data_IF_869299277381
#
_entry.id   IF_869299277381
#
_cell.length_a   1.000
_cell.length_b   1.000
_cell.length_c   1.000
_cell.angle_alpha   90.00
_cell.angle_beta   90.00
_cell.angle_gamma   90.00
#
_symmetry.space_group_name_H-M   'P 1'
#
loop_
_entity.id
_entity.type
_entity.pdbx_description
1 polymer ?
#
# COMPACT_ATOMS: atom_id res chain seq x y z
N UNK A 1 -56.32 -55.41 53.61
CA UNK A 1 -55.43 -55.25 55.11
C UNK A 1 -54.09 -54.43 54.08
N UNK A 2 -53.36 -53.69 53.86
CA UNK A 2 -52.68 -52.54 54.28
C UNK A 2 -52.14 -51.62 53.12
N UNK A 3 -52.28 -50.33 53.13
CA UNK A 3 -51.95 -48.94 52.78
C UNK A 3 -50.45 -49.62 52.13
N UNK A 4 -49.97 -48.49 51.09
CA UNK A 4 -49.11 -48.34 50.31
C UNK A 4 -49.20 -46.57 49.82
N UNK A 5 -48.60 -46.00 50.64
CA UNK A 5 -48.37 -44.28 49.78
C UNK A 5 -47.78 -44.47 48.52
N UNK A 6 -48.39 -43.97 47.82
CA UNK A 6 -47.61 -43.37 46.47
C UNK A 6 -46.91 -41.79 46.91
N UNK A 7 -45.48 -41.84 46.73
CA UNK A 7 -45.17 -41.00 46.31
C UNK A 7 -44.68 -39.83 45.44
N UNK A 8 -45.14 -39.04 44.81
CA UNK A 8 -45.14 -38.21 43.60
C UNK A 8 -44.06 -37.45 43.81
N UNK A 9 -42.54 -37.92 43.03
CA UNK A 9 -41.62 -37.22 42.59
C UNK A 9 -42.05 -36.16 41.45
N UNK A 10 -41.95 -35.16 41.55
CA UNK A 10 -42.05 -34.22 40.28
C UNK A 10 -40.56 -33.99 39.86
N UNK A 11 -40.44 -34.35 38.93
CA UNK A 11 -39.59 -34.12 38.25
C UNK A 11 -39.23 -32.80 37.35
N UNK A 12 -38.87 -31.66 37.81
CA UNK A 12 -38.49 -30.66 37.28
C UNK A 12 -37.99 -30.66 36.02
N UNK A 13 -38.02 -30.50 34.61
CA UNK A 13 -37.18 -30.55 33.52
C UNK A 13 -37.30 -29.04 33.56
N UNK A 14 -35.83 -28.35 33.75
CA UNK A 14 -35.51 -26.92 33.24
C UNK A 14 -35.18 -27.26 31.70
N UNK A 15 -36.05 -26.73 30.65
CA UNK A 15 -35.27 -26.29 29.39
C UNK A 15 -34.59 -24.81 29.26
N UNK A 16 -33.13 -25.65 29.20
CA UNK A 16 -32.06 -23.98 28.43
C UNK A 16 -32.76 -23.67 27.83
N UNK A 17 -33.01 -23.19 27.00
CA UNK A 17 -33.30 -22.42 25.72
C UNK A 17 -32.12 -21.86 25.83
N UNK A 18 -31.06 -22.30 24.62
CA UNK A 18 -30.17 -22.08 24.15
C UNK A 18 -30.65 -20.75 22.66
N UNK A 19 -30.85 -19.61 23.39
CA UNK A 19 -31.50 -18.53 22.12
C UNK A 19 -29.99 -18.50 21.73
N UNK A 20 -29.30 -19.39 20.45
CA UNK A 20 -28.07 -18.87 19.24
C UNK A 20 -29.03 -17.87 18.53
N UNK A 21 -28.82 -16.56 18.86
CA UNK A 21 -28.77 -15.34 18.21
C UNK A 21 -28.26 -15.78 16.89
N UNK A 22 -28.90 -16.63 15.62
CA UNK A 22 -28.69 -16.34 14.57
C UNK A 22 -28.64 -14.62 14.11
N UNK A 23 -27.48 -14.39 13.91
CA UNK A 23 -27.51 -13.49 13.02
C UNK A 23 -28.05 -13.28 11.75
N UNK A 24 -28.72 -12.67 11.40
CA UNK A 24 -29.30 -12.91 10.24
C UNK A 24 -28.51 -12.26 8.57
N UNK A 25 -27.68 -13.08 8.14
CA UNK A 25 -27.45 -12.97 7.20
C UNK A 25 -27.90 -11.89 6.32
N UNK A 26 -27.47 -10.74 6.02
CA UNK A 26 -27.86 -9.97 4.88
C UNK A 26 -27.90 -10.56 3.68
N UNK A 27 -29.33 -11.27 3.37
CA UNK A 27 -29.74 -11.82 2.06
C UNK A 27 -29.12 -10.83 0.58
N UNK A 28 -28.71 -9.71 0.69
CA UNK A 28 -28.25 -8.64 -0.08
C UNK A 28 -27.64 -9.21 -0.94
N UNK A 29 -27.46 -9.14 -1.97
CA UNK A 29 -26.50 -9.25 -2.91
C UNK A 29 -25.37 -7.39 -3.18
N UNK A 30 -24.34 -7.81 -2.83
CA UNK A 30 -23.20 -6.60 -2.93
C UNK A 30 -22.05 -6.80 -4.27
N UNK A 31 -21.63 -5.67 -4.97
CA UNK A 31 -20.75 -5.51 -6.17
C UNK A 31 -20.23 -4.40 -5.30
N UNK A 32 -18.81 -4.96 -5.27
CA UNK A 32 -17.48 -3.59 -5.07
C UNK A 32 -16.98 -3.54 -5.96
N UNK A 33 -16.27 -2.65 -6.59
CA UNK A 33 -15.53 -2.20 -7.46
C UNK A 33 -14.05 -1.76 -6.39
N UNK A 34 -13.05 -2.25 -6.81
CA UNK A 34 -11.50 -2.16 -6.61
C UNK A 34 -10.98 -1.62 -7.22
N UNK A 35 -10.15 -0.41 -7.92
CA UNK A 35 -9.58 0.49 -8.24
C UNK A 35 -7.94 -0.14 -8.28
N UNK A 36 -7.04 -0.24 -8.85
CA UNK A 36 -5.40 -0.17 -8.60
C UNK A 36 -4.82 0.17 -9.87
N UNK A 37 -3.30 1.11 -10.10
CA UNK A 37 -2.56 1.20 -11.02
C UNK A 37 -1.63 0.17 -11.28
N UNK A 38 -1.45 -1.05 -10.71
CA UNK A 38 -0.47 -1.88 -11.06
C UNK A 38 -1.08 -3.08 -11.50
N UNK A 39 -0.97 -3.84 -12.91
CA UNK A 39 -0.84 -4.89 -13.00
C UNK A 39 -0.94 -6.13 -11.94
N UNK A 40 -1.98 -7.49 -12.74
CA UNK A 40 -2.44 -8.53 -11.93
C UNK A 40 -1.32 -9.34 -11.47
N UNK A 41 -0.08 -9.10 -12.16
CA UNK A 41 1.40 -10.53 -11.52
C UNK A 41 2.37 -9.71 -10.62
N UNK A 42 1.56 -8.61 -10.47
CA UNK A 42 2.62 -7.49 -8.90
C UNK A 42 2.16 -8.26 -7.93
N UNK A 43 2.74 -7.74 -6.30
CA UNK A 43 2.37 -7.47 -5.32
C UNK A 43 0.50 -7.53 -4.65
N UNK A 44 0.83 -5.69 -5.29
CA UNK A 44 -0.64 -5.62 -4.74
C UNK A 44 -2.10 -6.10 -6.30
N UNK A 45 -1.36 -6.94 -6.99
CA UNK A 45 -2.23 -6.93 -8.37
C UNK A 45 -2.83 -8.41 -7.49
N UNK A 46 -2.13 -9.21 -7.31
CA UNK A 46 -2.51 -10.58 -6.95
C UNK A 46 -2.67 -10.39 -4.97
N UNK A 47 -2.38 -9.68 -4.24
CA UNK A 47 -3.13 -9.19 -2.85
C UNK A 47 -4.80 -9.04 -3.51
N UNK A 48 -5.08 -8.04 -4.15
CA UNK A 48 -6.03 -7.30 -4.33
C UNK A 48 -7.37 -8.60 -4.97
N UNK A 49 -6.82 -9.50 -5.82
CA UNK A 49 -7.21 -10.72 -6.50
C UNK A 49 -7.94 -11.59 -5.27
N UNK A 50 -6.69 -11.79 -4.71
CA UNK A 50 -6.97 -12.55 -3.52
C UNK A 50 -7.89 -12.15 -2.54
N UNK A 51 -7.98 -10.79 -1.84
CA UNK A 51 -9.17 -10.05 -1.39
C UNK A 51 -10.62 -10.70 -2.26
N UNK A 52 -10.39 -10.22 -3.55
CA UNK A 52 -11.60 -10.93 -3.84
C UNK A 52 -12.04 -11.82 -4.06
N UNK A 53 -11.43 -12.82 -3.91
CA UNK A 53 -11.54 -14.62 -3.92
C UNK A 53 -11.83 -14.88 -2.41
N UNK A 54 -11.90 -14.53 -1.42
CA UNK A 54 -11.96 -14.96 -0.58
C UNK A 54 -13.32 -14.11 -0.26
N UNK A 55 -13.13 -12.59 -0.09
CA UNK A 55 -14.97 -12.26 0.19
C UNK A 55 -15.72 -12.64 -0.32
N UNK A 56 -15.58 -13.37 -1.97
CA UNK A 56 -16.58 -14.15 -2.39
C UNK A 56 -16.90 -15.46 -1.96
N UNK A 57 -15.82 -16.31 -1.32
CA UNK A 57 -15.78 -17.43 -0.77
C UNK A 57 -16.54 -17.59 0.61
N UNK A 58 -15.87 -16.38 1.60
CA UNK A 58 -16.25 -16.52 2.83
C UNK A 58 -17.92 -15.90 2.67
N UNK A 59 -18.46 -15.51 1.63
CA UNK A 59 -20.12 -14.96 1.64
C UNK A 59 -20.74 -15.73 0.51
N UNK A 60 -20.28 -16.91 0.59
CA UNK A 60 -20.58 -17.98 -0.70
C UNK A 60 -20.95 -17.24 -1.56
N UNK A 61 -20.42 -16.17 -2.51
CA UNK A 61 -20.88 -15.22 -3.88
C UNK A 61 -21.89 -14.25 -3.13
N UNK A 62 -22.31 -13.85 -2.24
CA UNK A 62 -23.20 -12.92 -1.73
C UNK A 62 -23.00 -11.34 -1.68
N UNK A 63 -21.35 -11.24 -1.61
CA UNK A 63 -20.57 -10.56 -1.98
C UNK A 63 -19.24 -10.68 -2.87
N UNK A 64 -19.43 -9.58 -4.14
CA UNK A 64 -18.57 -9.62 -4.97
C UNK A 64 -17.67 -8.66 -5.47
N UNK A 65 -16.65 -8.64 -5.41
CA UNK A 65 -15.46 -7.87 -5.77
C UNK A 65 -15.04 -7.51 -7.03
N UNK A 66 -14.66 -6.91 -7.85
CA UNK A 66 -14.34 -6.75 -8.92
C UNK A 66 -13.44 -5.92 -9.15
N UNK A 67 -11.85 -6.68 -9.26
CA UNK A 67 -10.93 -5.67 -9.70
C UNK A 67 -10.70 -5.12 -10.37
N UNK A 68 -9.75 -4.10 -10.71
CA UNK A 68 -9.96 -2.97 -12.33
C UNK A 68 -8.07 -3.19 -12.19
N UNK A 69 -7.30 -3.26 -12.65
CA UNK A 69 -5.98 -3.28 -12.43
C UNK A 69 -5.23 -2.50 -13.71
N UNK A 70 -3.99 -1.94 -13.86
CA UNK A 70 -3.57 -1.08 -14.76
C UNK A 70 -4.28 0.02 -15.14
N UNK A 71 -4.22 0.65 -14.43
CA UNK A 71 -5.75 2.28 -14.37
C UNK A 71 -6.93 2.03 -15.09
N UNK A 72 -7.95 1.33 -14.99
CA UNK A 72 -8.77 1.00 -15.66
C UNK A 72 -10.15 2.23 -15.58
N UNK A 73 -9.67 2.26 -14.03
CA UNK A 73 -10.69 3.40 -13.44
C UNK A 73 -10.00 4.68 -13.18
N UNK A 74 -8.82 5.07 -14.14
CA UNK A 74 -7.79 6.17 -13.76
C UNK A 74 -6.97 6.36 -13.03
N UNK A 75 -6.29 7.26 -12.53
CA UNK A 75 -4.64 7.27 -12.15
C UNK A 75 -5.16 6.92 -10.66
N UNK A 76 -4.22 7.25 -9.59
CA UNK A 76 -4.38 7.09 -8.40
C UNK A 76 -5.18 8.58 -7.70
N UNK A 77 -4.80 9.60 -8.31
CA UNK A 77 -5.57 10.77 -8.08
C UNK A 77 -7.23 10.90 -8.22
N UNK A 78 -7.19 9.92 -9.63
CA UNK A 78 -8.81 9.94 -10.05
C UNK A 78 -9.42 9.00 -9.28
N UNK A 79 -8.84 8.00 -8.60
CA UNK A 79 -9.82 6.67 -7.98
C UNK A 79 -10.08 7.28 -6.53
N UNK A 80 -8.93 8.61 -6.04
CA UNK A 80 -8.92 8.89 -4.59
C UNK A 80 -10.42 9.74 -4.54
N UNK A 81 -11.02 10.27 -5.57
CA UNK A 81 -11.51 11.10 -5.78
C UNK A 81 -12.57 10.84 -6.07
N UNK A 82 -12.83 9.53 -6.64
CA UNK A 82 -14.22 8.70 -6.85
C UNK A 82 -14.55 8.20 -5.54
N UNK A 83 -13.37 7.67 -4.28
CA UNK A 83 -13.62 7.29 -3.35
C UNK A 83 -14.31 8.51 -2.45
N UNK A 84 -13.85 9.79 -2.09
CA UNK A 84 -14.95 10.48 -1.81
C UNK A 84 -16.05 10.92 -2.53
N UNK A 85 -16.16 11.12 -3.75
CA UNK A 85 -17.63 11.36 -4.28
C UNK A 85 -18.47 9.82 -4.28
N UNK A 86 -17.87 8.90 -3.72
CA UNK A 86 -18.89 7.32 -3.01
C UNK A 86 -18.92 6.91 -4.51
N UNK A 87 -18.31 7.29 -5.99
CA UNK A 87 -18.76 6.11 -7.49
C UNK A 87 -17.62 4.95 -6.92
N UNK A 88 -16.91 4.96 -6.61
CA UNK A 88 -16.21 3.99 -6.02
C UNK A 88 -15.62 3.39 -4.88
N UNK A 89 -15.95 1.97 -4.41
CA UNK A 89 -16.13 1.78 -3.41
C UNK A 89 -14.56 1.41 -2.95
N UNK A 90 -13.68 0.97 -3.18
CA UNK A 90 -12.24 0.67 -3.00
C UNK A 90 -11.39 0.75 -4.02
N UNK A 91 -10.11 1.73 -3.43
CA UNK A 91 -8.61 1.33 -4.25
C UNK A 91 -7.56 1.01 -3.42
N UNK A 92 -6.62 0.79 -3.78
CA UNK A 92 -5.01 0.40 -2.97
C UNK A 92 -4.40 1.90 -4.42
N UNK A 93 -4.48 3.31 -3.58
CA UNK A 93 -3.21 4.21 -4.39
C UNK A 93 -1.84 4.08 -3.40
N UNK A 94 -0.81 4.44 -4.40
CA UNK A 94 0.27 4.76 -3.80
C UNK A 94 0.27 5.41 -2.42
N UNK A 95 0.79 5.99 -1.40
CA UNK A 95 0.84 6.36 -0.09
C UNK A 95 0.84 7.81 -0.31
N UNK A 96 1.97 7.88 -1.41
CA UNK A 96 2.28 9.49 -1.99
C UNK A 96 0.99 10.63 -2.29
N UNK A 97 0.15 9.84 -3.29
CA UNK A 97 -1.10 10.78 -3.95
C UNK A 97 -2.01 11.03 -2.05
N UNK A 98 -2.01 10.47 -1.09
CA UNK A 98 -3.04 10.41 -0.13
C UNK A 98 -2.27 11.66 0.99
N UNK A 99 -1.16 12.18 0.50
CA UNK A 99 -0.53 13.61 1.17
C UNK A 99 -1.01 15.05 1.18
N UNK A 100 -2.00 14.78 0.15
CA UNK A 100 -2.61 16.18 -0.72
C UNK A 100 -4.25 16.23 0.05
N UNK A 101 -4.65 15.38 1.52
CA UNK A 101 -5.82 14.99 1.77
C UNK A 101 -5.15 14.78 3.08
N UNK A 102 -3.93 14.93 3.53
CA UNK A 102 -3.97 14.46 4.99
C UNK A 102 -1.96 14.30 5.38
N UNK A 103 -1.72 14.90 6.42
CA UNK A 103 -0.52 15.55 6.54
C UNK A 103 0.07 13.76 7.24
N UNK A 104 -0.23 13.34 8.18
CA UNK A 104 -0.10 12.55 8.55
C UNK A 104 0.56 11.03 7.41
N UNK A 105 0.10 11.12 6.48
CA UNK A 105 0.49 10.19 5.36
C UNK A 105 1.91 10.69 4.83
N UNK A 106 2.18 11.40 4.77
CA UNK A 106 3.59 12.45 4.80
C UNK A 106 5.09 11.32 5.63
N UNK A 107 4.25 11.08 6.80
CA UNK A 107 5.88 10.45 7.64
C UNK A 107 6.04 9.29 6.94
N UNK A 108 5.32 8.04 6.08
CA UNK A 108 5.67 6.97 5.10
C UNK A 108 6.80 7.19 4.11
N UNK A 109 6.33 8.72 3.07
CA UNK A 109 6.61 9.06 2.17
C UNK A 109 8.44 9.79 2.51
N UNK A 110 8.80 9.74 4.05
CA UNK A 110 10.11 10.37 4.36
C UNK A 110 11.13 9.58 3.61
N UNK A 111 11.93 9.90 2.96
CA UNK A 111 13.17 9.09 2.17
C UNK A 111 14.08 8.48 3.43
N UNK A 112 14.25 7.00 3.43
CA UNK A 112 15.24 6.35 4.27
C UNK A 112 14.83 6.33 5.51
N UNK A 113 13.01 6.22 5.90
CA UNK A 113 12.24 6.27 6.92
C UNK A 113 12.97 4.76 7.65
N UNK A 114 12.65 3.86 7.11
CA UNK A 114 12.78 2.25 7.27
C UNK A 114 14.35 1.70 6.90
N UNK A 115 14.72 0.96 7.83
CA UNK A 115 16.13 0.46 7.08
C UNK A 115 15.90 -1.17 6.88
N UNK A 116 14.99 -1.61 6.81
CA UNK A 116 14.55 -2.85 7.14
C UNK A 116 12.56 -3.09 6.46
N UNK A 117 12.85 -4.35 5.56
CA UNK A 117 11.35 -4.43 5.76
C UNK A 117 10.12 -4.89 7.03
N UNK A 118 10.84 -5.95 7.62
CA UNK A 118 10.31 -6.49 9.01
C UNK A 118 9.66 -4.67 9.59
N UNK A 119 10.66 -3.82 9.53
CA UNK A 119 10.69 -2.65 10.04
C UNK A 119 9.63 -1.96 9.72
N UNK A 120 9.77 -2.23 8.78
CA UNK A 120 8.12 -1.23 8.31
C UNK A 120 6.95 -1.76 8.30
N UNK A 121 6.84 -3.00 7.79
CA UNK A 121 5.53 -3.81 8.30
C UNK A 121 5.33 -3.36 10.11
N UNK A 122 6.37 -3.49 10.79
CA UNK A 122 6.32 -3.22 12.34
C UNK A 122 5.47 -1.90 12.68
N UNK A 123 5.88 -0.94 11.81
CA UNK A 123 5.38 0.27 11.84
C UNK A 123 3.99 0.40 11.26
N UNK A 124 3.70 0.20 10.17
CA UNK A 124 2.23 -0.43 9.21
C UNK A 124 1.46 -0.88 10.28
N UNK A 125 1.49 -2.09 11.31
CA UNK A 125 0.58 -3.01 11.86
C UNK A 125 0.30 -2.26 13.48
N UNK A 126 1.40 -1.40 13.36
CA UNK A 126 1.39 -0.12 14.43
C UNK A 126 -0.05 0.79 14.86
N UNK A 127 -0.18 0.96 16.18
CA UNK A 127 -0.56 2.25 16.34
C UNK A 127 -0.25 3.63 15.68
N UNK A 128 0.71 4.10 15.24
CA UNK A 128 1.90 4.95 14.48
C UNK A 128 0.63 4.11 12.52
N UNK A 129 1.00 3.34 12.57
CA UNK A 129 0.09 2.77 10.77
C UNK A 129 -1.10 2.93 10.91
N UNK A 130 -2.26 2.44 11.76
CA UNK A 130 -3.39 3.12 12.23
C UNK A 130 -3.77 4.20 12.43
N UNK A 131 -3.21 5.24 13.01
CA UNK A 131 -3.54 6.87 13.16
C UNK A 131 -3.40 7.53 11.88
N UNK A 132 -2.42 7.09 11.24
CA UNK A 132 -2.38 7.80 9.69
C UNK A 132 -3.67 7.19 8.82
N UNK A 133 -3.85 6.00 8.99
CA UNK A 133 -5.14 5.45 8.34
C UNK A 133 -6.86 5.72 8.82
N UNK A 134 -6.78 6.44 9.96
CA UNK A 134 -7.78 6.78 10.77
C UNK A 134 -7.89 8.39 10.86
N UNK A 135 -6.66 8.77 10.07
CA UNK A 135 -6.68 10.43 10.07
C UNK A 135 -7.27 10.57 8.52
N UNK A 136 -6.90 9.96 7.75
CA UNK A 136 -8.08 9.79 6.37
C UNK A 136 -9.30 9.72 6.33
N UNK A 137 -9.92 9.51 7.29
CA UNK A 137 -11.24 9.94 7.49
C UNK A 137 -12.05 11.04 7.75
N UNK A 138 -11.11 12.14 7.55
CA UNK A 138 -11.21 13.46 7.35
C UNK A 138 -11.25 13.81 6.11
N UNK A 139 -10.79 13.31 5.20
CA UNK A 139 -11.14 13.37 3.75
C UNK A 139 -11.88 13.18 2.73
N UNK A 140 -12.58 11.77 3.87
CA UNK A 140 -14.12 11.31 3.32
C UNK A 140 -13.35 9.54 2.73
N UNK A 141 -11.93 8.87 3.29
CA UNK A 141 -12.22 8.20 3.35
C UNK A 141 -11.45 6.98 3.77
N UNK A 142 -11.79 5.78 4.17
CA UNK A 142 -11.65 4.86 5.12
C UNK A 142 -10.72 3.70 4.84
N UNK A 143 -9.42 4.22 5.58
CA UNK A 143 -8.10 3.33 5.93
C UNK A 143 -8.51 1.85 6.33
N UNK A 144 -8.29 0.83 5.87
CA UNK A 144 -8.48 -0.39 6.06
C UNK A 144 -6.94 -1.57 6.13
N UNK A 145 -6.02 -1.20 6.10
CA UNK A 145 -5.01 -2.08 5.96
C UNK A 145 -3.96 -0.97 4.92
N UNK A 146 -2.38 -1.68 5.25
CA UNK A 146 -1.03 -1.59 4.50
C UNK A 146 -0.83 -2.64 3.75
N UNK A 147 -1.03 -2.55 2.75
CA UNK A 147 -0.18 -3.57 1.44
C UNK A 147 1.51 -2.82 1.17
N UNK A 148 2.15 -3.51 0.71
CA UNK A 148 3.93 -2.84 0.76
C UNK A 148 3.61 -3.01 -1.31
N UNK A 149 5.04 -2.27 -1.89
CA UNK A 149 4.98 -2.16 -3.18
C UNK A 149 6.33 -2.87 -3.27
N UNK A 150 6.99 -2.96 -2.02
CA UNK A 150 9.12 -3.36 -1.82
C UNK A 150 9.59 -1.67 -2.05
N UNK A 151 11.21 -2.08 -2.45
CA UNK A 151 11.88 -1.16 -2.03
C UNK A 151 11.65 -0.04 -3.50
N UNK A 152 11.73 1.04 -3.11
CA UNK A 152 12.02 2.35 -4.59
C UNK A 152 13.07 2.37 -4.91
N UNK A 153 13.32 2.38 -6.41
CA UNK A 153 15.01 2.63 -6.83
C UNK A 153 14.91 3.14 -7.99
N UNK A 154 15.91 3.69 -8.33
CA UNK A 154 16.17 4.72 -9.43
C UNK A 154 16.76 4.01 -10.66
N UNK A 155 15.92 4.50 -11.55
CA UNK A 155 15.98 3.69 -12.86
C UNK A 155 16.41 5.32 -13.87
N UNK A 156 17.40 5.11 -14.69
CA UNK A 156 18.07 6.09 -15.13
C UNK A 156 19.50 5.38 -16.69
N UNK A 157 19.65 6.09 -17.20
CA UNK A 157 20.82 6.14 -18.46
C UNK A 157 22.29 6.52 -18.00
N UNK A 158 22.24 6.98 -16.71
CA UNK A 158 23.76 7.19 -16.20
C UNK A 158 24.02 6.55 -15.06
N UNK A 159 25.13 5.73 -14.71
CA UNK A 159 26.04 5.09 -13.88
C UNK A 159 25.90 6.15 -12.21
N UNK A 160 25.17 5.80 -11.14
CA UNK A 160 24.76 6.25 -10.22
C UNK A 160 25.65 5.85 -8.60
N UNK A 161 26.85 6.38 -7.79
CA UNK A 161 27.09 5.77 -6.73
C UNK A 161 26.91 6.87 -5.56
N UNK A 162 26.88 8.14 -5.66
CA UNK A 162 26.79 9.25 -5.05
C UNK A 162 25.73 10.23 -5.13
N UNK A 163 25.16 10.92 -4.37
CA UNK A 163 24.14 11.91 -4.36
C UNK A 163 24.33 13.18 -5.31
N UNK A 164 25.80 12.99 -5.91
CA UNK A 164 26.46 13.93 -6.54
C UNK A 164 26.18 13.42 -8.50
N UNK A 165 26.02 12.53 -8.14
CA UNK A 165 25.88 11.62 -9.33
C UNK A 165 24.13 11.93 -10.05
N UNK A 166 22.90 12.15 -9.30
CA UNK A 166 21.96 12.63 -9.44
C UNK A 166 21.77 13.94 -9.95
N UNK A 167 23.04 15.10 -9.45
CA UNK A 167 22.55 16.27 -10.19
C UNK A 167 22.19 16.59 -11.65
N UNK A 168 21.23 16.88 -12.21
CA UNK A 168 21.15 17.95 -13.27
C UNK A 168 19.91 16.63 -13.68
N UNK A 169 20.05 15.36 -13.70
CA UNK A 169 18.74 14.33 -14.28
C UNK A 169 17.55 14.71 -13.75
N UNK A 170 16.97 14.95 -15.13
CA UNK A 170 15.13 15.01 -15.18
C UNK A 170 14.96 13.91 -14.58
N UNK A 171 14.06 13.99 -13.17
CA UNK A 171 13.65 12.46 -12.69
C UNK A 171 12.36 12.74 -12.58
N UNK A 172 11.50 11.61 -12.60
CA UNK A 172 9.87 11.45 -13.06
C UNK A 172 9.96 11.23 -11.35
N UNK A 173 8.89 11.74 -10.59
CA UNK A 173 8.35 11.56 -9.58
C UNK A 173 7.26 11.27 -9.31
N UNK A 174 6.52 10.78 -8.10
CA UNK A 174 4.83 10.72 -8.17
C UNK A 174 4.31 12.09 -7.89
N UNK A 175 3.24 12.59 -7.89
CA UNK A 175 2.83 14.15 -7.44
C UNK A 175 2.55 14.35 -5.96
N UNK A 176 3.60 14.38 -5.58
CA UNK A 176 4.00 14.86 -3.85
C UNK A 176 4.88 15.18 -3.99
N UNK A 177 4.70 16.69 -2.81
CA UNK A 177 5.50 17.49 -2.71
C UNK A 177 6.90 16.93 -2.12
N UNK A 178 6.89 16.18 -1.52
CA UNK A 178 8.09 15.37 -0.53
C UNK A 178 8.96 14.76 -1.25
N UNK A 179 8.38 13.58 -2.44
CA UNK A 179 8.76 13.20 -3.38
C UNK A 179 9.90 14.45 -4.44
N UNK A 180 9.36 15.13 -4.88
CA UNK A 180 9.72 16.65 -5.48
C UNK A 180 10.76 16.86 -4.66
N UNK A 181 10.71 17.45 -3.20
CA UNK A 181 11.89 18.06 -2.29
C UNK A 181 12.94 17.09 -2.45
N UNK A 182 12.66 15.61 -2.14
CA UNK A 182 13.64 14.81 -1.37
C UNK A 182 14.72 14.88 -3.29
N UNK A 183 14.25 14.45 -4.48
CA UNK A 183 15.06 14.45 -5.41
C UNK A 183 14.86 15.96 -5.98
N UNK A 184 14.93 16.63 -5.66
CA UNK A 184 15.24 18.62 -5.66
C UNK A 184 16.79 18.84 -4.80
N UNK A 185 16.48 17.69 -3.74
CA UNK A 185 17.60 18.63 -2.60
C UNK A 185 18.96 17.25 -2.77
N UNK A 186 18.56 16.12 -3.93
CA UNK A 186 19.86 15.61 -4.47
C UNK A 186 20.40 16.03 -5.89
N UNK A 187 19.89 17.51 -6.34
CA UNK A 187 19.95 18.27 -7.22
C UNK A 187 19.46 17.76 -8.57
N UNK A 188 18.12 16.92 -8.56
CA UNK A 188 17.62 16.78 -9.85
C UNK A 188 16.45 17.84 -10.43
N UNK A 189 16.29 17.34 -11.46
CA UNK A 189 14.73 18.55 -11.68
C UNK A 189 13.89 17.55 -12.00
N UNK A 190 13.20 16.95 -10.25
CA UNK A 190 11.90 16.63 -10.17
C UNK A 190 10.61 16.61 -10.82
N UNK A 191 10.21 16.00 -11.66
CA UNK A 191 8.97 16.29 -12.61
C UNK A 191 7.82 15.75 -12.17
N UNK A 192 6.77 16.01 -11.15
CA UNK A 192 5.64 15.28 -11.15
C UNK A 192 4.95 15.11 -12.33
N UNK A 193 4.28 13.77 -12.46
CA UNK A 193 3.50 12.71 -13.57
C UNK A 193 2.82 11.69 -13.51
N UNK A 194 1.76 11.48 -14.12
CA UNK A 194 1.13 10.31 -13.99
C UNK A 194 1.77 8.93 -14.80
N UNK A 195 1.70 8.12 -13.49
CA UNK A 195 2.42 6.91 -13.95
C UNK A 195 2.26 6.32 -15.44
N UNK A 196 1.14 6.28 -16.28
CA UNK A 196 1.09 6.23 -17.18
C UNK A 196 2.05 6.86 -18.02
N UNK A 197 2.47 7.98 -18.14
CA UNK A 197 3.11 8.84 -19.23
C UNK A 197 4.64 8.68 -18.87
N UNK A 198 4.83 7.66 -17.63
CA UNK A 198 6.03 7.47 -17.66
C UNK A 198 7.28 6.61 -18.54
N UNK A 199 6.69 5.77 -19.55
CA UNK A 199 7.31 4.97 -20.03
C UNK A 199 7.44 5.97 -21.41
N UNK A 200 6.45 6.36 -21.55
CA UNK A 200 6.94 7.23 -23.55
C UNK A 200 7.69 8.41 -22.85
N UNK A 201 7.27 9.34 -21.86
CA UNK A 201 8.82 10.24 -21.53
C UNK A 201 9.65 9.86 -21.31
N UNK A 202 10.25 8.55 -20.63
CA UNK A 202 11.59 8.46 -20.84
C UNK A 202 11.88 7.73 -22.42
N UNK A 203 11.09 7.35 -22.94
CA UNK A 203 11.13 7.24 -24.62
C UNK A 203 11.62 7.91 -25.62
N UNK A 204 10.80 9.16 -25.14
CA UNK A 204 10.98 9.75 -25.60
C UNK A 204 12.09 11.32 -25.33
N UNK A 205 12.58 11.11 -24.10
CA UNK A 205 13.73 11.88 -23.63
C UNK A 205 13.44 12.80 -22.93
N UNK A 206 12.16 13.34 -22.86
CA UNK A 206 11.06 14.38 -21.94
C UNK A 206 11.91 14.56 -19.82
N UNK A 207 12.01 12.91 -19.72
CA UNK A 207 12.83 12.49 -18.61
C UNK A 207 14.06 11.83 -18.90
N UNK A 208 15.04 12.02 -18.02
CA UNK A 208 15.96 10.97 -17.78
C UNK A 208 16.21 9.83 -16.81
N UNK A 209 15.39 10.10 -15.66
CA UNK A 209 14.90 8.94 -14.59
C UNK A 209 13.50 8.82 -14.35
N UNK A 210 13.86 7.40 -13.59
CA UNK A 210 12.09 7.68 -13.06
C UNK A 210 12.67 6.46 -12.18
N UNK A 211 11.71 6.36 -10.74
CA UNK A 211 11.58 6.00 -9.52
C UNK A 211 10.82 5.02 -9.02
N UNK A 212 11.23 3.39 -9.05
CA UNK A 212 10.09 2.51 -8.41
C UNK A 212 10.66 1.54 -7.90
N UNK A 213 9.65 0.40 -7.16
CA UNK A 213 9.99 -1.17 -7.25
C UNK A 213 10.01 -1.74 -8.25
N UNK A 214 10.76 -2.84 -8.11
CA UNK A 214 11.60 -3.97 -9.22
C UNK A 214 9.89 -4.18 -9.96
N UNK A 215 8.92 -4.27 -9.17
CA UNK A 215 7.61 -4.79 -9.86
C UNK A 215 7.05 -4.02 -10.83
N UNK A 216 7.24 -2.59 -10.50
CA UNK A 216 6.62 -1.70 -11.49
C UNK A 216 7.38 -1.51 -12.36
N UNK A 217 9.36 -1.58 -12.03
CA UNK A 217 10.05 -1.46 -13.14
C UNK A 217 10.20 -2.57 -14.57
N UNK A 218 9.42 -3.25 -14.10
CA UNK A 218 9.51 -4.80 -14.72
C UNK A 218 8.19 -4.62 -15.74
N UNK A 219 6.64 -4.65 -14.86
CA UNK A 219 5.77 -4.52 -15.94
C UNK A 219 5.43 -3.54 -17.01
N UNK A 220 5.87 -2.34 -16.56
CA UNK A 220 6.09 -1.33 -17.09
C UNK A 220 7.13 -1.15 -18.66
N UNK A 221 8.03 -1.90 -18.27
CA UNK A 221 9.47 -2.61 -19.13
C UNK A 221 10.15 -1.27 -19.09
N UNK A 222 10.48 -0.56 -18.18
CA UNK A 222 11.37 0.34 -17.99
C UNK A 222 12.90 0.22 -18.66
N UNK A 223 13.23 -0.94 -18.29
CA UNK A 223 14.39 -1.76 -18.74
C UNK A 223 14.96 -1.69 -20.25
N UNK A 224 13.88 -1.36 -21.48
CA UNK A 224 13.81 -0.96 -23.14
C UNK A 224 14.23 0.51 -22.70
N UNK A 225 13.76 1.31 -21.85
CA UNK A 225 14.21 2.63 -22.07
C UNK A 225 15.24 3.15 -21.26
N UNK A 226 15.75 2.32 -20.41
CA UNK A 226 16.59 2.83 -19.42
C UNK A 226 17.80 1.92 -19.00
N UNK A 227 19.17 1.83 -18.93
CA UNK A 227 20.08 1.55 -18.45
C UNK A 227 20.55 0.71 -17.32
N UNK A 228 20.46 1.71 -16.23
CA UNK A 228 20.96 1.24 -14.93
C UNK A 228 19.60 1.22 -13.98
N UNK A 229 19.65 0.66 -12.95
CA UNK A 229 19.17 0.56 -12.24
C UNK A 229 19.45 0.17 -10.83
N UNK A 230 19.23 1.76 -9.97
CA UNK A 230 20.28 1.86 -8.92
C UNK A 230 19.53 1.47 -7.65
N UNK A 231 19.90 0.70 -6.75
CA UNK A 231 19.10 0.61 -5.63
C UNK A 231 19.39 1.08 -4.70
N UNK A 232 18.61 2.35 -5.19
CA UNK A 232 18.66 3.68 -3.57
C UNK A 232 18.01 3.21 -2.53
N UNK A 233 16.86 2.27 -2.79
CA UNK A 233 16.05 2.05 -1.53
C UNK A 233 15.57 3.19 -0.32
N UNK A 234 15.38 4.28 -1.45
CA UNK A 234 14.93 5.40 -0.63
C UNK A 234 13.69 5.05 0.16
N UNK A 235 12.82 4.77 -0.17
CA UNK A 235 11.47 4.52 1.11
C UNK A 235 10.73 3.10 0.34
N UNK A 236 10.34 2.28 1.14
CA UNK A 236 9.48 0.79 1.03
C UNK A 236 8.41 1.35 0.92
N UNK A 237 7.68 1.11 -0.24
CA UNK A 237 6.56 1.67 -0.88
C UNK A 237 5.29 1.51 0.00
N UNK A 238 4.63 2.16 1.13
CA UNK A 238 3.36 1.63 1.67
C UNK A 238 2.42 2.08 0.13
N UNK A 239 1.42 0.89 0.35
CA UNK A 239 -0.13 0.72 -0.38
C UNK A 239 -1.01 0.52 -0.06
N UNK A 240 -1.66 1.86 0.90
CA UNK A 240 -3.20 1.87 1.59
C UNK A 240 -4.44 0.97 1.23
N UNK A 241 -5.09 -0.24 1.88
CA UNK A 241 -5.91 -0.54 1.12
C UNK A 241 -7.61 1.04 1.39
N UNK A 242 -7.70 1.12 0.91
CA UNK A 242 -8.66 2.39 1.13
C UNK A 242 -10.27 2.18 0.75
N UNK A 243 -11.26 2.49 1.56
CA UNK A 243 -12.35 2.64 1.09
C UNK A 243 -13.60 3.74 0.64
N UNK A 244 -14.28 4.07 -0.43
CA UNK A 244 -15.70 5.27 0.61
C UNK A 244 -15.90 5.14 1.56
N UNK A 245 -15.40 6.14 2.54
CA UNK A 245 -16.09 6.35 3.82
C UNK A 245 -17.50 6.61 3.80
N UNK A 246 -18.26 6.85 2.99
CA UNK A 246 -20.11 7.42 2.62
C UNK A 246 -20.07 5.52 2.89
N UNK A 247 -19.54 4.78 1.62
CA UNK A 247 -20.06 3.64 1.18
C UNK A 247 -19.85 2.61 2.88
N UNK A 248 -18.39 2.67 3.44
CA UNK A 248 -18.05 1.41 4.31
C UNK A 248 -19.19 2.34 5.44
N UNK A 249 -19.44 3.39 5.84
CA UNK A 249 -20.57 3.67 7.24
C UNK A 249 -21.46 3.10 6.87
N UNK A 250 -22.33 2.83 5.49
CA UNK A 250 -23.78 2.57 4.87
C UNK A 250 -23.35 1.11 5.27
N UNK A 251 -22.34 -0.01 5.32
CA UNK A 251 -22.38 -1.74 5.48
C UNK A 251 -22.86 -1.61 6.83
N UNK A 252 -24.09 -3.17 6.99
CA UNK A 252 -23.66 -3.28 7.98
C UNK A 252 -22.82 -4.14 8.72
N UNK A 253 -23.10 -4.27 10.52
CA UNK A 253 -22.03 -4.78 11.09
C UNK A 253 -21.32 -6.48 10.56
N UNK A 254 -21.79 -7.30 9.71
CA UNK A 254 -21.96 -7.92 9.54
C UNK A 254 -20.85 -8.25 8.20
N UNK A 255 -21.18 -7.39 7.45
CA UNK A 255 -20.72 -7.22 6.52
C UNK A 255 -19.77 -6.40 6.35
N UNK A 256 -19.07 -5.30 6.95
CA UNK A 256 -17.86 -4.82 7.82
C UNK A 256 -16.97 -5.59 8.42
N UNK A 257 -17.63 -6.44 9.09
CA UNK A 257 -16.96 -7.25 10.35
C UNK A 257 -15.81 -8.79 9.32
N UNK A 258 -17.08 -9.09 8.15
CA UNK A 258 -16.09 -10.22 6.89
C UNK A 258 -15.29 -9.46 6.07
N UNK A 259 -15.66 -8.19 5.77
CA UNK A 259 -14.74 -7.40 4.87
C UNK A 259 -13.26 -7.03 5.22
N UNK A 260 -13.39 -6.39 6.58
CA UNK A 260 -12.20 -6.51 7.66
C UNK A 260 -11.46 -7.81 7.64
N UNK A 261 -11.83 -9.28 7.90
CA UNK A 261 -11.01 -9.84 8.20
C UNK A 261 -10.36 -10.47 6.83
N UNK A 262 -11.00 -10.26 5.62
CA UNK A 262 -10.90 -10.60 3.91
C UNK A 262 -9.34 -9.71 4.29
N UNK A 263 -9.92 -8.52 4.31
CA UNK A 263 -8.46 -7.46 4.39
C UNK A 263 -7.10 -7.61 4.76
N UNK A 264 -7.48 -8.47 6.78
CA UNK A 264 -6.18 -8.31 7.22
C UNK A 264 -5.39 -9.99 6.45
N UNK A 265 -6.63 -10.94 5.51
CA UNK A 265 -5.83 -12.45 5.29
C UNK A 265 -4.85 -11.47 3.93
N UNK A 266 -5.40 -11.02 3.15
CA UNK A 266 -5.09 -10.39 1.61
C UNK A 266 -3.70 -9.24 1.78
N UNK A 267 -3.38 -8.70 3.35
CA UNK A 267 -2.72 -8.21 3.69
C UNK A 267 -1.16 -9.30 3.96
N UNK A 268 -1.30 -10.26 4.68
CA UNK A 268 -0.44 -11.20 4.82
C UNK A 268 -0.13 -11.75 3.77
N UNK A 269 -0.81 -12.11 3.04
CA UNK A 269 -0.75 -13.17 1.70
C UNK A 269 0.07 -12.54 0.83
N UNK A 270 -0.18 -10.50 0.01
CA UNK A 270 0.48 -9.86 -0.30
C UNK A 270 1.74 -9.77 0.38
N UNK A 271 2.14 -9.38 1.21
CA UNK A 271 3.71 -8.70 1.81
C UNK A 271 4.02 -10.09 1.99
N UNK A 272 3.64 -11.62 1.89
CA UNK A 272 4.61 -12.70 1.73
C UNK A 272 5.18 -12.69 0.07
N UNK A 273 4.53 -12.37 -1.12
CA UNK A 273 4.81 -12.25 -2.03
C UNK A 273 5.83 -10.88 -2.64
N UNK A 274 6.46 -9.67 -1.74
CA UNK A 274 7.13 -9.22 -2.34
C UNK A 274 8.38 -9.24 -2.66
N UNK A 275 8.90 -9.88 -0.97
CA UNK A 275 10.54 -10.02 -1.88
C UNK A 275 10.24 -11.35 -2.71
N UNK A 276 9.91 -12.53 -3.31
CA UNK A 276 9.95 -13.52 -3.99
C UNK A 276 9.90 -12.76 -5.23
N UNK A 277 8.77 -11.97 -5.33
CA UNK A 277 8.55 -11.13 -6.50
C UNK A 277 9.60 -10.28 -6.99
N UNK A 278 10.03 -9.28 -6.15
CA UNK A 278 10.98 -8.80 -6.60
C UNK A 278 12.31 -8.94 -6.39
N UNK A 279 12.86 -10.06 -5.55
CA UNK A 279 14.09 -10.97 -5.95
C UNK A 279 13.87 -11.83 -7.37
N UNK A 280 13.11 -12.31 -7.65
CA UNK A 280 12.78 -13.32 -9.03
C UNK A 280 13.16 -11.96 -10.30
N UNK A 281 12.38 -10.99 -10.14
CA UNK A 281 13.09 -9.85 -11.02
C UNK A 281 14.15 -9.18 -11.05
N UNK A 282 14.83 -8.93 -9.90
CA UNK A 282 16.28 -8.92 -9.90
C UNK A 282 16.79 -9.47 -10.67
N UNK A 283 17.01 -11.05 -10.14
CA UNK A 283 17.76 -12.18 -10.82
C UNK A 283 17.26 -12.84 -12.09
N UNK A 284 16.20 -12.44 -12.80
CA UNK A 284 16.11 -12.15 -14.25
C UNK A 284 16.33 -10.78 -14.93
N UNK A 285 16.69 -10.04 -14.47
CA UNK A 285 17.45 -8.40 -14.86
C UNK A 285 18.70 -9.11 -15.02
N UNK A 286 19.31 -9.54 -14.39
CA UNK A 286 21.02 -9.66 -14.28
C UNK A 286 21.40 -11.29 -15.28
N UNK A 287 20.51 -12.15 -14.88
CA UNK A 287 20.40 -13.11 -15.70
C UNK A 287 20.12 -13.19 -17.23
N UNK A 288 19.10 -12.34 -17.88
CA UNK A 288 18.83 -11.90 -19.41
C UNK A 288 19.65 -10.52 -19.83
N UNK A 289 20.60 -9.90 -18.65
CA UNK A 289 21.16 -8.48 -19.10
C UNK A 289 20.07 -7.94 -20.01
N UNK A 290 18.96 -7.19 -19.28
CA UNK A 290 18.22 -6.51 -19.53
C UNK A 290 18.52 -4.88 -19.06
N UNK A 291 19.04 -4.62 -17.86
CA UNK A 291 19.28 -3.44 -17.37
C UNK A 291 20.49 -3.42 -16.29
N UNK A 292 21.32 -3.21 -16.56
CA UNK A 292 22.75 -2.77 -15.33
C UNK A 292 22.35 -2.90 -13.62
N UNK A 293 21.84 -3.40 -12.82
CA UNK A 293 21.63 -3.26 -11.71
C UNK A 293 22.96 -2.89 -11.06
N UNK A 294 22.74 -1.76 -10.16
CA UNK A 294 23.78 -1.29 -9.42
C UNK A 294 23.52 -1.14 -7.65
N UNK A 295 24.18 -2.38 -6.89
CA UNK A 295 24.08 -2.44 -5.75
C UNK A 295 25.27 -0.98 -5.06
N UNK A 296 23.89 -0.25 -4.26
CA UNK A 296 25.24 0.63 -3.62
C UNK A 296 25.21 0.30 -2.32
N UNK A 297 26.82 0.43 -1.86
CA UNK A 297 27.44 0.02 -0.64
C UNK A 297 26.74 1.04 0.70
N UNK A 298 26.74 0.01 2.13
CA UNK A 298 26.28 0.67 3.10
C UNK A 298 26.95 1.99 3.00
N UNK A 299 27.70 2.65 3.07
CA UNK A 299 28.57 3.87 2.85
C UNK A 299 28.21 5.09 2.19
N UNK A 300 27.86 4.33 0.24
CA UNK A 300 27.09 5.28 -0.78
C UNK A 300 25.60 5.34 -0.07
N UNK A 301 24.82 4.50 0.55
CA UNK A 301 23.70 4.48 1.30
C UNK A 301 23.60 5.37 1.71
N UNK A 302 24.15 5.58 2.93
CA UNK A 302 24.80 6.77 3.90
C UNK A 302 24.61 7.93 3.63
N UNK A 303 25.32 8.12 2.32
CA UNK A 303 26.06 9.49 1.78
C UNK A 303 24.54 10.12 1.07
N UNK A 304 23.89 9.35 0.71
CA UNK A 304 22.12 9.47 0.08
C UNK A 304 21.79 10.35 1.02
N UNK A 305 21.24 8.92 2.47
CA UNK A 305 20.40 9.36 3.38
C UNK A 305 21.08 10.70 4.69
N UNK A 306 21.74 10.78 4.57
CA UNK A 306 22.77 12.52 4.92
C UNK A 306 22.61 13.53 3.76
N UNK A 307 22.54 13.42 2.80
CA UNK A 307 22.16 14.36 1.51
C UNK A 307 20.68 15.19 1.65
N UNK A 308 19.56 14.30 1.90
CA UNK A 308 18.04 14.62 2.10
C UNK A 308 17.61 14.85 3.67
N UNK A 309 18.67 15.13 4.42
CA UNK A 309 18.50 15.32 6.18
C UNK A 309 17.48 16.81 6.03
N UNK A 310 17.77 17.67 4.82
CA UNK A 310 16.43 18.95 5.24
C UNK A 310 15.88 18.24 4.49
N UNK A 311 15.05 17.52 3.86
CA UNK A 311 13.74 17.27 3.88
C UNK A 311 12.93 16.76 5.43
N UNK A 312 14.00 15.86 5.99
CA UNK A 312 13.03 15.63 7.82
C UNK A 312 13.26 16.74 8.07
N UNK A 313 13.37 17.73 8.23
CA UNK A 313 13.72 19.37 8.37
C UNK A 313 12.95 19.96 8.41
N UNK A 314 11.91 20.01 7.08
CA UNK A 314 11.17 20.85 6.34
C UNK A 314 9.77 20.30 6.73
N UNK A 315 9.72 18.83 7.21
CA UNK A 315 8.59 18.43 6.85
C UNK A 315 8.57 17.82 8.90
N UNK A 316 9.08 17.37 9.71
CA UNK A 316 9.29 17.31 10.68
C UNK A 316 7.29 17.95 11.52
N UNK A 317 7.55 19.49 11.88
CA UNK A 317 6.47 20.50 12.23
C UNK A 317 5.15 19.56 11.48
N UNK A 318 5.08 19.40 10.39
CA UNK A 318 3.84 19.21 9.35
C UNK A 318 3.39 17.65 9.80
N UNK A 319 4.70 16.61 10.33
CA UNK A 319 4.26 15.23 10.56
C UNK A 319 3.99 14.90 11.98
N UNK A 320 4.73 15.98 12.54
CA UNK A 320 4.85 15.46 14.21
C UNK A 320 5.87 14.86 14.34
N UNK A 321 7.33 15.78 15.24
CA UNK A 321 8.49 15.01 15.21
C UNK A 321 8.23 13.87 16.00
N UNK A 322 7.18 13.89 17.36
CA UNK A 322 6.77 13.10 18.50
C UNK A 322 6.34 11.33 17.64
N UNK A 323 5.57 11.07 16.38
CA UNK A 323 5.00 10.55 15.24
C UNK A 323 5.88 9.81 14.59
N UNK A 324 7.13 10.98 13.83
CA UNK A 324 8.50 10.40 13.30
C UNK A 324 9.62 9.72 14.53
N UNK A 325 10.25 10.11 15.53
CA UNK A 325 10.89 9.18 16.71
C UNK A 325 10.43 7.98 16.86
N UNK A 326 8.44 7.83 17.17
CA UNK A 326 7.44 6.78 17.27
C UNK A 326 7.51 5.61 16.29
N UNK A 327 8.05 5.89 14.87
CA UNK A 327 7.93 4.91 13.82
C UNK A 327 9.20 4.38 13.82
N UNK A 328 10.41 5.39 14.07
CA UNK A 328 12.28 4.95 14.06
C UNK A 328 11.88 3.91 15.17
N UNK A 329 11.30 4.19 16.60
CA UNK A 329 11.53 3.77 17.63
C UNK A 329 10.81 1.99 17.56
N UNK A 330 9.93 1.53 16.75
CA UNK A 330 8.79 0.96 16.78
C UNK A 330 9.83 -0.46 15.08
N UNK A 331 10.63 0.14 14.68
CA UNK A 331 11.52 -0.86 13.68
C UNK A 331 12.75 -1.41 14.58
N UNK A 332 12.82 -0.51 16.07
CA UNK A 332 14.38 -1.35 16.77
C UNK A 332 13.68 -2.99 17.08
#
# INVERSE_FOLDING_TARGET
>A
MSFKKVMCAALATVLVGAFAASASASDKKMSINLGHVAIETTPIGRGTEYFAQIVNEKTNGRITVSVFPNSQLGGNREMIEQLQMGTLQLCSPSNAFLGGFTDKTALFDLPYLFTSEEGAFKVFDSEVGTAILDDLEGAGIKGLGWFAMGWRNVTCNKEVHTPADMAGLKIRVMENQMHIDHFNQLGCSAIPMSFSEVYTSLQQGVIDAEENPYSQIDTQRFYEVQKYLIETHHIYDPVPLVASKSWWDGLDDEDRAILTECVQEALVYERGLVDEIDGGIKQRFIDENLITVVELTDEERAAFREAVQPVYDKYADKIGADLIEKAIEIQK
#
